data_IF_956600925101
#
_entry.id   IF_956600925101
#
_cell.length_a   1.000
_cell.length_b   1.000
_cell.length_c   1.000
_cell.angle_alpha   90.00
_cell.angle_beta   90.00
_cell.angle_gamma   90.00
#
_symmetry.space_group_name_H-M   'P 1'
#
loop_
_entity.id
_entity.type
_entity.pdbx_description
1 polymer ?
#
# COMPACT_ATOMS: atom_id res chain seq x y z
N UNK A 1 -28.26 28.15 41.26
CA UNK A 1 -29.61 28.23 41.11
C UNK A 1 -30.13 28.61 42.71
N UNK A 2 -30.29 30.32 42.54
CA UNK A 2 -31.17 30.62 43.96
C UNK A 2 -32.28 30.05 44.32
N UNK A 3 -32.07 29.09 45.28
CA UNK A 3 -33.79 29.38 46.30
C UNK A 3 -34.81 29.86 46.78
N UNK A 4 -35.66 30.24 46.09
CA UNK A 4 -36.45 31.60 46.17
C UNK A 4 -37.28 31.27 47.68
N UNK A 5 -37.08 32.15 48.69
CA UNK A 5 -38.17 31.40 50.06
C UNK A 5 -39.21 32.16 49.79
N UNK A 6 -40.01 30.96 50.02
CA UNK A 6 -41.65 31.58 49.99
C UNK A 6 -42.43 31.38 51.29
N UNK A 7 -42.43 32.68 51.13
CA UNK A 7 -42.82 33.02 52.93
C UNK A 7 -44.16 31.94 53.25
N UNK A 8 -43.81 31.73 54.05
CA UNK A 8 -44.70 30.51 55.13
C UNK A 8 -46.31 30.97 54.77
N UNK A 9 -46.84 32.21 54.81
CA UNK A 9 -47.68 33.27 55.19
C UNK A 9 -48.40 33.65 54.37
N UNK A 10 -48.49 32.88 53.15
CA UNK A 10 -49.51 33.26 51.59
C UNK A 10 -50.26 32.58 51.81
N UNK A 11 -51.61 33.23 52.76
CA UNK A 11 -53.18 33.14 52.45
C UNK A 11 -53.58 33.15 51.02
N UNK A 12 -54.22 31.98 50.90
CA UNK A 12 -54.39 31.66 49.30
C UNK A 12 -55.19 33.05 48.89
N UNK A 13 -54.85 33.55 47.39
CA UNK A 13 -55.16 34.52 46.86
C UNK A 13 -56.98 34.61 46.95
N UNK A 14 -57.50 33.64 47.04
CA UNK A 14 -58.97 33.47 47.18
C UNK A 14 -60.20 33.69 48.12
N UNK A 15 -59.30 33.33 49.45
CA UNK A 15 -59.84 33.58 50.76
C UNK A 15 -59.44 35.33 50.92
N UNK A 16 -58.84 36.09 50.33
CA UNK A 16 -58.83 37.64 50.12
C UNK A 16 -60.11 37.68 48.98
N UNK A 17 -61.02 36.96 48.16
CA UNK A 17 -61.69 37.06 47.26
C UNK A 17 -63.04 37.43 47.71
N UNK A 18 -62.46 35.98 49.39
CA UNK A 18 -64.25 35.95 49.56
C UNK A 18 -64.45 37.06 50.68
N UNK A 19 -63.54 37.29 51.81
CA UNK A 19 -63.65 38.52 52.53
C UNK A 19 -64.08 39.47 51.54
N UNK A 20 -62.89 40.07 50.51
CA UNK A 20 -63.81 41.07 49.86
C UNK A 20 -65.35 40.92 49.34
N UNK A 21 -65.70 39.74 48.62
CA UNK A 21 -66.92 39.65 48.46
C UNK A 21 -67.95 39.65 49.75
N UNK A 22 -67.59 39.17 51.03
CA UNK A 22 -68.29 39.81 52.09
C UNK A 22 -68.66 41.05 52.38
N UNK A 23 -67.51 41.59 52.46
CA UNK A 23 -67.53 43.02 53.11
C UNK A 23 -67.86 44.17 51.73
N UNK A 24 -68.10 44.31 50.45
CA UNK A 24 -68.76 44.66 49.30
C UNK A 24 -70.48 44.30 49.54
N UNK A 25 -70.94 42.87 50.08
CA UNK A 25 -71.64 42.61 50.12
C UNK A 25 -72.84 43.07 51.46
N UNK A 26 -71.89 43.57 52.44
CA UNK A 26 -72.08 44.14 53.70
C UNK A 26 -72.59 45.49 53.32
N UNK A 27 -71.36 46.51 52.76
CA UNK A 27 -71.50 47.56 52.37
C UNK A 27 -72.44 48.00 51.24
N UNK A 28 -72.71 47.23 50.33
CA UNK A 28 -73.76 47.36 49.42
C UNK A 28 -75.20 47.11 50.40
N UNK A 29 -75.58 45.99 51.02
CA UNK A 29 -76.79 46.05 51.50
C UNK A 29 -76.95 47.28 52.71
N UNK A 30 -76.21 47.28 53.47
CA UNK A 30 -76.47 48.51 54.16
C UNK A 30 -76.87 49.49 53.44
N UNK A 31 -75.33 50.40 52.29
CA UNK A 31 -75.99 51.66 52.14
C UNK A 31 -77.06 51.71 50.83
N UNK A 32 -77.37 50.83 50.50
CA UNK A 32 -78.71 50.40 49.51
C UNK A 32 -79.69 49.74 50.35
N UNK A 33 -80.16 49.83 51.52
CA UNK A 33 -81.03 49.64 52.59
C UNK A 33 -81.44 51.02 52.81
N UNK A 34 -80.37 51.42 53.37
CA UNK A 34 -80.54 53.45 53.93
C UNK A 34 -81.02 54.18 52.77
N UNK A 35 -80.44 54.14 51.62
CA UNK A 35 -80.88 54.70 50.54
C UNK A 35 -82.37 54.23 49.97
N UNK A 36 -82.83 53.09 50.07
CA UNK A 36 -84.02 52.79 49.81
C UNK A 36 -84.97 53.33 50.90
N UNK A 37 -84.53 53.18 52.26
CA UNK A 37 -85.37 54.00 53.12
C UNK A 37 -85.53 54.96 53.43
N UNK A 38 -84.49 56.06 53.17
CA UNK A 38 -84.59 57.64 52.55
C UNK A 38 -85.28 57.87 51.47
N UNK A 39 -85.56 57.23 50.43
CA UNK A 39 -86.29 57.44 49.43
C UNK A 39 -87.63 57.07 49.77
N UNK A 40 -88.15 56.74 51.12
CA UNK A 40 -89.79 56.32 50.98
C UNK A 40 -90.20 55.10 50.37
N UNK A 41 -89.12 54.62 49.92
CA UNK A 41 -89.59 53.10 48.98
C UNK A 41 -90.72 52.37 50.00
N UNK A 42 -91.58 51.53 49.51
CA UNK A 42 -92.32 50.43 49.92
C UNK A 42 -91.58 49.43 50.87
N UNK A 43 -91.87 49.13 52.05
CA UNK A 43 -90.98 48.29 53.08
C UNK A 43 -90.71 46.77 52.73
N UNK A 44 -91.39 46.13 51.54
CA UNK A 44 -91.30 45.53 51.54
C UNK A 44 -90.56 44.88 50.02
N UNK A 45 -90.05 46.12 49.26
CA UNK A 45 -88.76 46.55 48.30
C UNK A 45 -87.62 46.39 49.48
N UNK A 46 -87.30 47.18 50.28
CA UNK A 46 -86.54 47.08 50.94
C UNK A 46 -86.06 45.72 51.74
N UNK A 47 -87.28 44.65 52.13
CA UNK A 47 -86.76 43.75 52.56
C UNK A 47 -86.44 42.88 51.23
N UNK A 48 -86.65 42.95 49.89
CA UNK A 48 -86.67 42.19 48.71
C UNK A 48 -85.12 42.35 48.59
N UNK A 49 -84.65 43.69 48.52
CA UNK A 49 -83.39 44.39 48.45
C UNK A 49 -82.43 43.25 48.68
N UNK A 50 -82.53 43.27 50.29
CA UNK A 50 -81.76 42.83 51.11
C UNK A 50 -81.29 41.18 51.50
N UNK A 51 -82.75 40.87 50.71
CA UNK A 51 -82.88 39.13 50.35
C UNK A 51 -82.10 38.83 49.11
N UNK A 52 -81.74 39.56 47.70
CA UNK A 52 -81.46 39.61 46.99
C UNK A 52 -80.03 39.74 47.16
N UNK A 53 -79.34 40.84 47.64
CA UNK A 53 -78.05 40.73 48.12
C UNK A 53 -77.61 39.57 48.78
N UNK A 54 -78.06 38.85 50.00
CA UNK A 54 -78.23 37.76 50.55
C UNK A 54 -78.01 36.74 49.59
N UNK A 55 -78.71 36.55 48.77
CA UNK A 55 -78.70 35.65 47.62
C UNK A 55 -77.85 35.48 46.74
N UNK A 56 -77.75 36.83 46.34
CA UNK A 56 -76.79 37.07 45.19
C UNK A 56 -75.36 36.78 45.67
N UNK A 57 -75.02 37.25 47.02
CA UNK A 57 -73.59 36.92 47.77
C UNK A 57 -73.53 35.25 47.86
N UNK A 58 -74.55 34.62 48.02
CA UNK A 58 -74.13 32.74 48.16
C UNK A 58 -74.03 32.57 46.68
N UNK A 59 -74.58 32.89 46.36
CA UNK A 59 -74.49 32.41 44.90
C UNK A 59 -73.38 32.75 43.57
N UNK A 60 -72.39 34.11 44.18
CA UNK A 60 -71.06 34.38 43.84
C UNK A 60 -70.29 33.38 44.39
N UNK A 61 -70.59 33.84 45.41
CA UNK A 61 -69.49 32.44 47.11
C UNK A 61 -69.63 30.96 46.33
N UNK A 62 -70.55 30.43 46.11
CA UNK A 62 -71.13 29.49 45.78
C UNK A 62 -70.04 29.22 44.20
N UNK A 63 -70.23 30.00 43.10
CA UNK A 63 -69.75 29.63 41.63
C UNK A 63 -68.38 30.08 41.80
N UNK A 64 -67.67 31.05 42.56
CA UNK A 64 -66.88 31.27 42.63
C UNK A 64 -65.56 30.03 43.38
N UNK A 65 -66.33 29.10 44.63
CA UNK A 65 -65.68 28.34 45.21
C UNK A 65 -65.84 26.93 45.13
N UNK A 66 -65.49 26.39 43.69
CA UNK A 66 -65.89 24.93 43.15
C UNK A 66 -65.13 23.74 43.79
N UNK A 67 -64.36 23.99 44.65
CA UNK A 67 -64.03 22.86 45.51
C UNK A 67 -63.67 22.75 46.70
N UNK A 68 -63.62 23.98 47.55
CA UNK A 68 -62.97 24.32 48.62
C UNK A 68 -63.91 24.96 49.85
N UNK A 69 -64.46 25.76 49.21
CA UNK A 69 -65.87 26.32 50.45
C UNK A 69 -66.42 25.31 50.79
N UNK A 70 -66.22 25.00 52.69
CA UNK A 70 -67.41 23.99 53.19
C UNK A 70 -68.58 24.95 53.24
N UNK A 71 -69.87 24.40 52.37
CA UNK A 71 -71.16 24.87 52.34
C UNK A 71 -71.54 25.58 53.44
N UNK A 72 -70.84 25.26 54.89
CA UNK A 72 -71.00 25.72 56.37
C UNK A 72 -70.22 26.93 56.31
N UNK A 73 -69.33 27.38 55.98
CA UNK A 73 -69.02 29.12 55.75
C UNK A 73 -69.57 29.97 55.05
N UNK A 74 -70.46 29.46 53.89
CA UNK A 74 -71.12 30.22 53.20
C UNK A 74 -72.44 30.79 53.76
N UNK A 75 -72.73 29.75 54.30
CA UNK A 75 -74.19 29.83 55.38
C UNK A 75 -73.78 30.44 56.23
N UNK A 76 -72.79 30.70 57.09
CA UNK A 76 -72.22 31.37 58.17
C UNK A 76 -71.98 32.68 58.15
N UNK A 77 -71.73 33.06 56.49
CA UNK A 77 -71.58 34.54 56.21
C UNK A 77 -72.82 34.88 56.09
N UNK A 78 -74.12 34.44 55.41
CA UNK A 78 -75.01 34.62 55.15
C UNK A 78 -76.08 35.03 56.17
N UNK A 79 -75.80 34.28 57.53
CA UNK A 79 -76.19 34.15 58.72
C UNK A 79 -75.77 35.60 59.13
N UNK A 80 -74.39 35.90 59.46
CA UNK A 80 -73.91 37.07 59.73
C UNK A 80 -74.19 38.41 58.79
N UNK A 81 -74.28 37.99 57.59
CA UNK A 81 -74.72 39.51 56.72
C UNK A 81 -76.46 39.39 56.76
N UNK A 82 -77.54 38.34 57.41
CA UNK A 82 -78.61 38.52 57.66
C UNK A 82 -78.61 39.66 59.27
N UNK A 83 -77.60 38.77 60.04
CA UNK A 83 -78.22 39.61 61.17
C UNK A 83 -77.18 40.98 61.15
N UNK A 84 -76.48 41.03 60.54
CA UNK A 84 -76.04 42.80 60.13
C UNK A 84 -77.21 43.38 59.79
N UNK A 85 -77.38 43.10 58.84
CA UNK A 85 -78.45 43.96 58.04
C UNK A 85 -80.03 44.35 59.37
N UNK A 86 -79.99 43.15 59.87
CA UNK A 86 -81.42 43.45 60.61
C UNK A 86 -80.44 44.49 62.09
N UNK A 87 -80.14 44.37 62.63
CA UNK A 87 -78.89 45.56 63.05
C UNK A 87 -78.96 46.86 62.51
N UNK A 88 -78.34 46.93 61.69
CA UNK A 88 -78.32 48.41 61.01
C UNK A 88 -79.70 48.75 60.46
N UNK A 89 -80.40 48.19 60.09
CA UNK A 89 -81.85 48.51 59.48
C UNK A 89 -82.35 49.17 61.05
N UNK A 90 -82.47 48.11 62.12
CA UNK A 90 -82.95 48.59 63.45
C UNK A 90 -82.32 50.05 63.85
N UNK A 91 -81.17 49.96 63.80
CA UNK A 91 -80.24 51.18 63.91
C UNK A 91 -80.31 52.81 63.70
N UNK A 92 -80.57 52.19 62.76
CA UNK A 92 -81.51 53.64 61.58
C UNK A 92 -82.69 53.52 61.84
N UNK A 93 -83.60 52.82 61.88
CA UNK A 93 -85.48 53.16 62.41
C UNK A 93 -84.95 53.82 63.61
N UNK A 94 -84.32 53.37 64.60
CA UNK A 94 -84.25 54.19 65.75
C UNK A 94 -83.61 55.63 65.36
N UNK A 95 -82.47 56.01 65.29
CA UNK A 95 -81.96 57.19 64.92
C UNK A 95 -82.57 58.37 63.89
N UNK A 96 -83.78 57.75 63.22
CA UNK A 96 -84.71 58.51 62.45
C UNK A 96 -85.54 58.77 63.95
N UNK A 97 -86.00 58.32 64.67
CA UNK A 97 -86.93 58.60 65.34
C UNK A 97 -86.03 59.12 66.73
N UNK A 98 -85.13 59.37 67.22
CA UNK A 98 -84.11 59.86 67.92
C UNK A 98 -83.42 61.86 67.15
N UNK A 99 -84.13 61.76 66.08
CA UNK A 99 -83.97 63.16 65.70
C UNK A 99 -84.95 63.93 65.33
N UNK A 100 -85.03 65.02 66.65
CA UNK A 100 -86.38 65.94 67.02
C UNK A 100 -86.64 66.89 65.71
N UNK A 101 -85.37 67.28 64.88
CA UNK A 101 -85.20 67.91 64.29
C UNK A 101 -85.88 67.65 62.65
N UNK A 102 -86.23 66.35 62.52
CA UNK A 102 -87.05 65.67 61.38
C UNK A 102 -88.58 65.41 61.59
N UNK A 103 -88.83 65.18 62.94
CA UNK A 103 -89.81 65.01 63.35
C UNK A 103 -91.06 65.98 63.42
N UNK A 104 -90.47 67.18 63.59
CA UNK A 104 -91.65 68.52 63.18
C UNK A 104 -92.32 68.63 64.59
N UNK A 105 -92.66 68.02 65.30
CA UNK A 105 -92.87 68.08 66.44
C UNK A 105 -94.26 67.25 66.84
N UNK A 106 -94.28 66.04 65.82
CA UNK A 106 -95.28 65.10 65.85
C UNK A 106 -94.82 63.92 66.50
N UNK A 107 -95.89 63.25 67.04
CA UNK A 107 -95.88 62.35 68.05
C UNK A 107 -95.65 60.88 67.01
N UNK A 108 -94.78 60.24 67.53
CA UNK A 108 -93.74 58.97 66.66
C UNK A 108 -95.22 58.13 65.98
N UNK A 109 -93.95 58.10 65.08
CA UNK A 109 -94.96 57.54 63.71
C UNK A 109 -94.95 55.66 64.12
N UNK A 110 -95.80 55.16 64.87
CA UNK A 110 -95.25 53.58 65.19
C UNK A 110 -95.92 53.11 63.62
N UNK A 111 -96.85 53.10 63.17
CA UNK A 111 -96.71 52.21 61.22
C UNK A 111 -95.09 52.46 61.09
N UNK A 112 -94.20 53.32 60.98
CA UNK A 112 -92.92 53.12 60.16
C UNK A 112 -91.71 52.73 61.08
N UNK A 113 -91.99 52.51 62.13
CA UNK A 113 -91.08 52.05 63.08
C UNK A 113 -91.64 50.26 62.47
N UNK A 114 -92.92 49.89 62.96
CA UNK A 114 -93.44 48.58 62.53
C UNK A 114 -92.67 47.76 61.16
N UNK A 115 -92.98 48.74 60.39
CA UNK A 115 -92.51 48.46 59.13
C UNK A 115 -90.68 48.47 58.84
N UNK A 116 -90.18 49.02 59.65
CA UNK A 116 -88.72 49.38 59.67
C UNK A 116 -88.10 47.95 60.54
N UNK A 117 -88.71 47.34 61.29
CA UNK A 117 -88.86 46.08 62.04
C UNK A 117 -89.00 45.19 61.30
N UNK A 118 -90.36 45.21 60.34
CA UNK A 118 -90.43 43.82 59.48
C UNK A 118 -89.58 43.97 58.52
N UNK A 119 -89.22 44.78 57.91
CA UNK A 119 -87.52 44.83 56.77
C UNK A 119 -86.58 44.05 57.60
N UNK A 120 -86.34 44.55 58.86
CA UNK A 120 -84.89 44.09 59.49
C UNK A 120 -84.93 42.83 59.96
N UNK A 121 -86.19 41.89 60.23
CA UNK A 121 -87.05 40.87 60.30
C UNK A 121 -86.79 39.79 59.42
N UNK A 122 -86.98 39.98 58.31
CA UNK A 122 -86.95 39.57 57.09
C UNK A 122 -85.60 39.27 56.59
N UNK A 123 -84.53 40.13 56.87
CA UNK A 123 -83.35 40.18 56.64
C UNK A 123 -82.48 38.57 57.29
N UNK A 124 -83.27 38.75 58.54
CA UNK A 124 -82.74 37.66 59.10
C UNK A 124 -83.20 36.05 59.15
N UNK A 125 -84.71 36.47 58.69
CA UNK A 125 -85.08 35.04 57.83
C UNK A 125 -84.98 34.47 56.81
N UNK A 126 -84.15 35.28 55.98
CA UNK A 126 -82.92 34.96 54.66
C UNK A 126 -81.82 34.44 55.02
N UNK A 127 -81.24 35.70 56.08
CA UNK A 127 -80.36 34.78 56.25
C UNK A 127 -80.33 33.49 56.94
N UNK A 128 -80.84 33.59 57.93
CA UNK A 128 -80.97 31.57 58.30
C UNK A 128 -81.51 30.55 57.57
N UNK A 129 -82.78 31.03 56.50
CA UNK A 129 -83.20 30.15 55.43
C UNK A 129 -81.58 29.75 54.62
N UNK A 130 -80.96 30.58 54.40
CA UNK A 130 -80.05 29.98 53.37
C UNK A 130 -79.00 30.01 54.28
N UNK A 131 -78.77 29.79 54.94
CA UNK A 131 -77.75 29.00 56.61
C UNK A 131 -77.83 27.44 56.20
N UNK A 132 -79.75 27.47 56.43
CA UNK A 132 -80.01 25.86 56.36
C UNK A 132 -79.83 25.62 55.17
N UNK A 133 -80.11 25.75 53.76
CA UNK A 133 -80.02 25.51 52.61
C UNK A 133 -79.05 24.97 52.34
N UNK A 134 -77.59 26.02 52.86
CA UNK A 134 -76.29 25.48 52.21
C UNK A 134 -75.81 24.38 52.66
N UNK A 135 -76.30 24.29 54.21
CA UNK A 135 -75.48 23.31 55.06
C UNK A 135 -76.45 22.19 54.73
N UNK A 136 -77.55 22.30 53.87
CA UNK A 136 -77.90 20.79 53.57
C UNK A 136 -77.27 20.44 52.43
N UNK A 137 -76.52 21.34 51.89
CA UNK A 137 -75.60 20.99 50.54
C UNK A 137 -74.29 19.94 50.83
N UNK A 138 -74.17 19.87 52.19
CA UNK A 138 -72.62 19.60 52.34
C UNK A 138 -72.69 18.12 52.08
N UNK A 139 -74.10 16.83 51.92
CA UNK A 139 -73.33 15.33 52.67
C UNK A 139 -72.65 15.02 51.04
N UNK A 140 -72.30 15.67 49.72
CA UNK A 140 -71.76 15.05 48.33
C UNK A 140 -70.50 15.05 48.31
N UNK A 141 -69.93 16.24 48.85
CA UNK A 141 -68.48 16.21 48.90
C UNK A 141 -67.57 15.41 49.47
N UNK A 142 -67.68 15.19 50.59
CA UNK A 142 -66.85 14.89 51.27
C UNK A 142 -66.77 13.17 51.38
N UNK A 143 -68.29 12.34 50.93
CA UNK A 143 -68.37 11.23 50.36
C UNK A 143 -67.64 10.89 49.16
N UNK A 144 -67.56 12.06 47.89
CA UNK A 144 -67.12 12.03 47.26
C UNK A 144 -65.33 12.22 47.10
N UNK A 145 -65.34 12.48 47.79
CA UNK A 145 -63.59 13.34 48.13
C UNK A 145 -63.33 11.96 48.68
N UNK A 146 -63.66 10.99 49.74
CA UNK A 146 -63.14 9.58 50.34
C UNK A 146 -62.97 9.00 48.90
N UNK A 147 -64.29 8.78 48.25
CA UNK A 147 -64.71 7.95 47.22
C UNK A 147 -63.26 7.39 46.24
N UNK A 148 -62.89 8.89 45.81
CA UNK A 148 -61.39 9.17 44.55
C UNK A 148 -60.67 8.61 45.47
N UNK A 149 -60.48 8.90 46.87
CA UNK A 149 -59.15 8.85 46.99
C UNK A 149 -58.55 7.34 47.87
N UNK A 150 -60.21 6.55 48.28
CA UNK A 150 -60.16 5.32 47.93
C UNK A 150 -60.34 4.05 46.26
N UNK A 151 -60.02 5.02 45.35
CA UNK A 151 -60.06 4.62 44.01
C UNK A 151 -58.95 5.28 43.36
N UNK A 152 -58.44 6.14 43.85
CA UNK A 152 -57.05 6.41 43.61
C UNK A 152 -55.66 5.41 44.27
N UNK A 153 -55.99 5.18 45.56
CA UNK A 153 -55.01 4.16 46.31
C UNK A 153 -55.47 2.59 45.71
N UNK A 154 -56.39 2.49 45.38
CA UNK A 154 -56.72 0.90 44.51
C UNK A 154 -56.05 0.99 43.19
N UNK A 155 -55.72 2.25 42.40
CA UNK A 155 -55.44 2.40 41.51
C UNK A 155 -53.78 2.26 41.40
N UNK A 156 -53.54 3.20 42.27
CA UNK A 156 -52.17 2.62 42.45
C UNK A 156 -51.61 1.64 42.95
N UNK A 157 -51.92 0.76 44.23
CA UNK A 157 -51.83 -0.45 43.92
C UNK A 157 -52.00 -1.32 43.14
N UNK A 158 -52.83 -1.47 42.29
CA UNK A 158 -52.78 -2.02 41.02
C UNK A 158 -51.85 -1.89 39.66
N UNK A 159 -51.51 -0.85 39.78
CA UNK A 159 -50.05 -0.47 39.27
C UNK A 159 -48.74 -0.64 39.59
N UNK A 160 -49.02 -0.69 41.05
CA UNK A 160 -47.78 -1.04 41.32
C UNK A 160 -47.41 -2.51 41.38
N UNK A 161 -48.34 -3.49 41.32
CA UNK A 161 -48.72 -5.08 41.10
C UNK A 161 -48.09 -5.11 40.07
N UNK A 162 -48.37 -4.59 39.03
CA UNK A 162 -47.91 -4.65 37.38
C UNK A 162 -46.79 -4.22 37.36
N UNK A 163 -46.35 -3.28 37.58
CA UNK A 163 -44.75 -2.66 37.51
C UNK A 163 -43.98 -3.87 38.23
N UNK A 164 -44.31 -4.02 39.45
CA UNK A 164 -43.30 -5.71 40.24
C UNK A 164 -43.55 -6.39 39.34
N UNK A 165 -44.50 -6.90 38.26
CA UNK A 165 -44.38 -7.86 37.49
C UNK A 165 -43.97 -8.15 36.50
N UNK A 166 -43.59 -6.56 35.92
CA UNK A 166 -43.03 -6.32 34.81
C UNK A 166 -40.87 -6.41 34.77
N UNK A 167 -41.06 -5.63 36.07
CA UNK A 167 -39.63 -5.84 36.40
C UNK A 167 -39.31 -7.50 36.81
N UNK A 168 -39.80 -8.39 37.57
CA UNK A 168 -39.73 -9.80 37.53
C UNK A 168 -39.31 -10.04 35.87
N UNK A 169 -40.08 -10.26 35.23
CA UNK A 169 -40.58 -10.46 33.76
C UNK A 169 -39.24 -10.06 33.40
N UNK A 170 -38.59 -8.74 32.90
CA UNK A 170 -37.70 -8.47 32.50
C UNK A 170 -36.19 -8.72 32.97
N UNK A 171 -36.14 -9.00 34.59
CA UNK A 171 -34.80 -9.65 35.37
C UNK A 171 -34.92 -11.33 34.80
N UNK A 172 -35.94 -11.96 34.60
CA UNK A 172 -35.93 -13.15 34.11
C UNK A 172 -35.54 -13.08 32.09
N UNK A 173 -36.39 -12.39 31.56
CA UNK A 173 -35.71 -12.41 30.30
C UNK A 173 -34.54 -11.79 29.89
N UNK A 174 -33.89 -10.46 30.88
CA UNK A 174 -32.15 -10.75 30.80
C UNK A 174 -31.59 -12.13 31.53
N UNK A 175 -31.79 -12.72 32.37
CA UNK A 175 -31.56 -13.69 32.55
C UNK A 175 -31.33 -14.80 31.44
N UNK A 176 -32.20 -15.12 30.84
CA UNK A 176 -32.62 -15.97 29.60
C UNK A 176 -31.51 -15.62 28.20
N UNK A 177 -31.64 -14.38 28.27
CA UNK A 177 -30.99 -13.79 27.19
C UNK A 177 -29.61 -13.91 27.49
N UNK A 178 -28.54 -13.55 28.38
CA UNK A 178 -27.69 -13.91 28.67
C UNK A 178 -26.92 -15.35 28.70
N UNK A 179 -28.02 -16.29 29.02
CA UNK A 179 -28.00 -17.85 28.61
C UNK A 179 -27.43 -17.97 27.37
N UNK A 180 -28.54 -17.58 26.47
CA UNK A 180 -28.84 -17.49 25.12
C UNK A 180 -27.94 -17.08 24.40
N UNK A 181 -27.01 -15.99 24.45
CA UNK A 181 -25.72 -15.93 24.31
C UNK A 181 -24.70 -16.31 24.18
N UNK A 182 -24.42 -17.16 26.23
CA UNK A 182 -23.95 -18.07 26.28
C UNK A 182 -24.00 -18.97 24.80
N UNK A 183 -24.69 -19.65 25.17
CA UNK A 183 -24.96 -21.09 24.48
C UNK A 183 -24.65 -20.30 22.67
N UNK A 184 -25.26 -19.80 22.10
CA UNK A 184 -25.04 -19.04 20.91
C UNK A 184 -23.35 -19.08 20.87
N UNK A 185 -22.79 -18.59 21.80
CA UNK A 185 -20.99 -18.37 21.69
C UNK A 185 -20.75 -19.73 21.94
N UNK A 186 -20.52 -20.91 22.64
CA UNK A 186 -20.07 -22.02 22.93
C UNK A 186 -20.38 -22.61 21.13
N UNK A 187 -21.81 -22.30 20.69
CA UNK A 187 -22.10 -23.44 19.10
C UNK A 187 -21.32 -22.64 18.00
N UNK A 188 -21.53 -21.46 18.20
CA UNK A 188 -20.33 -20.74 16.89
C UNK A 188 -18.74 -21.13 17.79
N UNK A 189 -18.21 -21.32 18.30
CA UNK A 189 -16.97 -21.66 18.51
C UNK A 189 -17.02 -23.07 18.08
N UNK A 190 -17.62 -24.10 18.85
CA UNK A 190 -17.63 -25.35 17.96
C UNK A 190 -18.00 -25.78 16.67
N UNK A 191 -18.60 -24.65 16.01
CA UNK A 191 -18.85 -24.43 14.73
C UNK A 191 -17.47 -24.09 13.93
N UNK A 192 -17.00 -23.16 14.61
CA UNK A 192 -15.81 -22.41 13.96
C UNK A 192 -14.53 -23.36 13.92
N UNK A 193 -14.23 -24.38 15.22
CA UNK A 193 -12.99 -25.03 15.31
C UNK A 193 -13.37 -26.47 14.07
N UNK A 194 -14.81 -26.61 14.28
CA UNK A 194 -15.19 -28.09 13.32
C UNK A 194 -14.48 -27.37 11.63
N UNK A 195 -15.27 -26.01 11.33
CA UNK A 195 -15.63 -25.39 10.22
C UNK A 195 -13.35 -25.23 9.74
N UNK A 196 -12.81 -25.12 10.93
CA UNK A 196 -11.03 -24.98 10.72
C UNK A 196 -10.61 -26.12 10.56
N UNK A 197 -11.41 -26.95 11.26
CA UNK A 197 -10.55 -28.76 10.99
C UNK A 197 -10.71 -28.98 9.48
N UNK A 198 -12.01 -29.06 9.11
CA UNK A 198 -12.04 -29.23 7.89
C UNK A 198 -11.52 -28.42 6.98
N UNK A 199 -11.50 -27.19 7.10
CA UNK A 199 -10.36 -26.10 5.69
C UNK A 199 -9.03 -26.81 5.73
N UNK A 200 -8.59 -26.81 7.13
CA UNK A 200 -7.16 -27.30 7.10
C UNK A 200 -7.06 -29.09 6.37
N UNK A 201 -8.06 -29.77 6.54
CA UNK A 201 -7.75 -31.27 5.72
C UNK A 201 -8.25 -30.77 4.31
N UNK A 202 -9.15 -30.03 4.16
CA UNK A 202 -9.20 -29.52 2.81
C UNK A 202 -8.02 -29.44 2.02
N UNK A 203 -7.31 -28.15 2.87
CA UNK A 203 -5.83 -27.49 2.10
C UNK A 203 -5.06 -28.62 1.84
N UNK A 204 -5.07 -29.74 3.25
CA UNK A 204 -4.01 -30.37 3.41
C UNK A 204 -4.07 -31.59 1.57
N UNK A 205 -5.10 -32.01 1.61
CA UNK A 205 -5.51 -32.68 0.57
C UNK A 205 -5.63 -31.50 -1.05
N UNK A 206 -5.53 -30.69 -1.03
CA UNK A 206 -5.80 -29.85 -1.79
C UNK A 206 -3.79 -29.48 -2.45
N UNK A 207 -3.18 -29.36 -1.50
CA UNK A 207 -1.31 -29.27 -1.45
C UNK A 207 -0.87 -30.58 -1.58
N UNK A 208 -1.47 -31.85 -1.63
CA UNK A 208 -1.37 -33.03 -1.86
C UNK A 208 -1.12 -33.27 -3.28
N UNK A 209 -2.58 -32.77 -3.48
CA UNK A 209 -2.97 -33.02 -5.21
C UNK A 209 -2.08 -32.05 -6.20
N UNK A 210 -1.50 -30.49 -5.39
CA UNK A 210 -0.92 -30.06 -6.09
C UNK A 210 0.81 -30.65 -6.42
N UNK A 211 1.01 -30.99 -5.28
CA UNK A 211 2.69 -31.81 -5.43
C UNK A 211 2.38 -33.15 -6.68
N UNK A 212 1.16 -33.37 -6.35
CA UNK A 212 1.48 -34.58 -7.49
C UNK A 212 1.24 -33.86 -8.72
N UNK A 213 0.49 -33.31 -9.11
CA UNK A 213 0.12 -32.13 -10.73
C UNK A 213 1.71 -31.83 -10.68
N UNK A 214 2.27 -31.18 -9.84
CA UNK A 214 3.48 -30.54 -10.18
C UNK A 214 4.49 -31.91 -10.78
N UNK A 215 4.58 -32.90 -9.64
CA UNK A 215 5.85 -33.68 -10.04
C UNK A 215 5.28 -34.24 -11.58
N UNK A 216 4.32 -34.63 -11.77
CA UNK A 216 3.79 -35.00 -13.31
C UNK A 216 3.84 -33.97 -14.27
N UNK A 217 3.54 -33.01 -14.46
CA UNK A 217 4.34 -32.04 -15.03
C UNK A 217 5.76 -31.91 -15.23
N UNK A 218 6.26 -32.01 -13.81
CA UNK A 218 8.06 -31.93 -14.26
C UNK A 218 8.60 -33.33 -14.90
N UNK A 219 7.90 -33.82 -14.69
CA UNK A 219 8.47 -35.24 -15.13
C UNK A 219 7.73 -35.36 -17.03
N UNK A 220 6.73 -34.88 -17.06
CA UNK A 220 6.76 -34.72 -18.63
C UNK A 220 7.23 -33.64 -19.27
N UNK A 221 7.16 -31.95 -18.57
CA UNK A 221 8.11 -31.34 -19.11
C UNK A 221 9.62 -31.91 -19.47
N UNK A 222 10.62 -32.88 -18.44
CA UNK A 222 11.85 -33.39 -18.54
C UNK A 222 11.76 -33.95 -19.82
N UNK A 223 10.67 -35.11 -20.02
CA UNK A 223 10.71 -35.98 -20.49
C UNK A 223 10.30 -35.14 -22.39
N UNK A 224 10.17 -34.11 -22.39
CA UNK A 224 10.03 -33.49 -23.56
C UNK A 224 11.37 -32.71 -23.47
N UNK A 225 12.11 -32.17 -23.10
CA UNK A 225 13.33 -31.41 -22.95
C UNK A 225 14.27 -32.15 -23.19
N UNK A 226 14.35 -33.50 -22.61
CA UNK A 226 15.42 -34.65 -23.18
C UNK A 226 14.86 -34.69 -24.53
N UNK A 227 13.75 -35.37 -24.93
CA UNK A 227 13.77 -35.77 -26.10
C UNK A 227 13.61 -34.67 -27.35
N UNK A 228 13.68 -32.97 -27.03
CA UNK A 228 14.30 -32.02 -28.13
C UNK A 228 15.78 -32.05 -28.06
N UNK A 229 16.23 -32.02 -26.42
CA UNK A 229 17.92 -32.03 -26.87
C UNK A 229 18.83 -33.26 -27.45
N UNK A 230 17.55 -34.77 -27.16
CA UNK A 230 18.04 -35.95 -28.23
C UNK A 230 17.87 -35.13 -29.65
N UNK A 231 17.08 -34.78 -30.00
CA UNK A 231 16.63 -34.48 -31.65
C UNK A 231 17.71 -33.58 -31.75
N UNK A 232 18.43 -32.60 -31.01
CA UNK A 232 19.02 -31.00 -31.92
C UNK A 232 20.69 -31.92 -31.98
N UNK A 233 20.72 -33.04 -30.71
CA UNK A 233 21.96 -33.97 -30.88
C UNK A 233 22.57 -34.56 -31.78
N UNK A 234 20.74 -35.27 -32.67
CA UNK A 234 21.12 -35.90 -33.71
C UNK A 234 21.06 -35.07 -34.82
N UNK A 235 20.51 -33.71 -34.81
CA UNK A 235 20.79 -32.84 -35.97
C UNK A 235 22.10 -32.50 -36.27
N UNK A 236 22.61 -31.89 -34.60
CA UNK A 236 24.24 -31.33 -34.98
C UNK A 236 24.78 -32.38 -35.63
N UNK A 237 24.84 -33.94 -34.86
CA UNK A 237 26.02 -34.69 -35.25
C UNK A 237 25.96 -35.11 -37.05
N UNK A 238 24.30 -34.94 -37.58
CA UNK A 238 24.13 -35.17 -38.69
C UNK A 238 25.28 -33.86 -39.42
N UNK A 239 24.97 -32.56 -39.27
CA UNK A 239 25.48 -31.31 -39.67
C UNK A 239 27.56 -31.78 -39.57
N UNK A 240 27.32 -32.22 -38.56
CA UNK A 240 29.06 -32.58 -38.21
C UNK A 240 29.18 -33.86 -39.22
N UNK A 241 28.68 -34.71 -39.26
CA UNK A 241 28.99 -35.60 -40.63
C UNK A 241 29.15 -35.08 -41.65
N UNK A 242 28.29 -34.57 -42.32
CA UNK A 242 28.41 -33.72 -43.61
C UNK A 242 29.47 -32.83 -43.84
N UNK A 243 29.89 -32.22 -42.66
CA UNK A 243 31.24 -30.99 -42.31
C UNK A 243 32.53 -32.42 -42.40
N UNK A 244 32.09 -33.21 -42.22
CA UNK A 244 33.46 -34.27 -42.32
C UNK A 244 33.82 -34.78 -43.46
N UNK A 245 31.87 -35.16 -43.82
CA UNK A 245 32.28 -35.64 -45.77
C UNK A 245 32.82 -34.45 -46.71
N UNK A 246 32.44 -33.21 -46.32
CA UNK A 246 33.38 -32.15 -46.99
C UNK A 246 34.71 -32.08 -46.83
N UNK A 247 34.98 -32.30 -45.44
CA UNK A 247 36.45 -32.28 -45.40
C UNK A 247 37.13 -33.61 -46.03
N UNK A 248 36.68 -34.48 -46.07
CA UNK A 248 37.26 -35.81 -47.04
C UNK A 248 37.18 -35.47 -48.05
N UNK A 249 36.52 -35.17 -48.77
CA UNK A 249 36.38 -34.39 -50.11
C UNK A 249 37.30 -33.35 -50.67
N UNK A 250 37.51 -32.35 -50.03
CA UNK A 250 38.84 -31.97 -49.91
C UNK A 250 39.78 -31.94 -49.65
N UNK A 251 39.79 -32.98 -48.79
CA UNK A 251 40.89 -33.88 -48.41
C UNK A 251 41.37 -34.62 -50.08
N UNK A 252 40.49 -34.92 -50.68
CA UNK A 252 40.71 -36.33 -51.69
C UNK A 252 40.79 -34.83 -53.02
N UNK A 253 40.56 -33.87 -52.98
CA UNK A 253 40.66 -32.95 -54.16
C UNK A 253 41.84 -32.76 -53.51
N UNK A 254 42.64 -32.06 -52.65
CA UNK A 254 43.70 -31.83 -52.66
C UNK A 254 44.83 -32.82 -52.99
N UNK A 255 44.65 -34.03 -52.75
CA UNK A 255 45.50 -35.07 -52.81
C UNK A 255 45.82 -35.28 -54.79
N UNK A 256 44.58 -34.91 -55.32
CA UNK A 256 44.27 -34.98 -57.02
C UNK A 256 45.53 -33.88 -57.29
N UNK A 257 45.12 -32.92 -56.88
CA UNK A 257 46.04 -31.92 -56.95
C UNK A 257 47.63 -32.21 -56.96
N UNK A 258 48.01 -32.69 -55.73
CA UNK A 258 49.40 -33.76 -55.49
C UNK A 258 49.53 -34.52 -55.98
N UNK A 259 49.08 -35.20 -56.73
CA UNK A 259 48.94 -35.82 -57.47
C UNK A 259 49.18 -35.09 -58.70
N UNK A 260 48.93 -34.90 -59.61
CA UNK A 260 48.96 -33.83 -60.65
C UNK A 260 50.48 -32.58 -61.25
N UNK A 261 50.76 -32.04 -59.52
CA UNK A 261 51.92 -31.47 -59.63
C UNK A 261 52.96 -32.50 -59.56
N UNK A 262 52.91 -33.63 -59.12
CA UNK A 262 54.32 -34.47 -59.02
C UNK A 262 53.99 -35.29 -60.56
N UNK A 263 53.03 -35.23 -60.93
CA UNK A 263 53.26 -35.80 -62.79
C UNK A 263 54.34 -34.65 -63.33
N UNK A 264 54.36 -33.44 -63.36
CA UNK A 264 55.00 -32.27 -64.09
C UNK A 264 56.20 -32.32 -63.29
N UNK A 265 56.46 -32.77 -62.65
CA UNK A 265 57.84 -32.71 -62.04
C UNK A 265 58.65 -33.64 -62.78
N UNK A 266 57.92 -34.64 -62.87
CA UNK A 266 58.98 -36.06 -63.06
C UNK A 266 59.35 -35.56 -64.70
N UNK A 267 58.48 -34.86 -65.47
CA UNK A 267 58.63 -34.87 -66.84
C UNK A 267 59.82 -33.89 -67.02
N UNK A 268 60.07 -32.61 -65.88
CA UNK A 268 61.03 -31.46 -66.09
C UNK A 268 62.57 -32.70 -65.00
N UNK A 269 62.29 -33.64 -64.24
CA UNK A 269 63.93 -33.73 -63.93
C UNK A 269 64.05 -34.73 -64.97
N UNK A 270 63.00 -35.46 -66.04
CA UNK A 270 63.75 -36.39 -66.82
C UNK A 270 64.29 -35.82 -68.10
N UNK A 271 63.88 -34.25 -68.37
CA UNK A 271 64.50 -33.81 -69.57
C UNK A 271 65.26 -33.30 -68.84
N UNK A 272 66.12 -32.46 -67.91
CA UNK A 272 66.98 -32.57 -67.09
C UNK A 272 68.09 -33.57 -66.89
N UNK A 273 68.25 -34.72 -66.51
CA UNK A 273 68.21 -35.85 -66.64
C UNK A 273 69.15 -36.18 -68.06
N UNK A 274 68.42 -35.86 -69.17
CA UNK A 274 68.79 -36.14 -70.81
C UNK A 274 69.59 -35.12 -71.19
N UNK A 275 69.70 -33.87 -70.64
CA UNK A 275 70.58 -32.55 -71.07
C UNK A 275 71.99 -32.95 -70.25
N UNK A 276 71.98 -33.27 -69.23
CA UNK A 276 72.98 -33.85 -68.25
C UNK A 276 74.24 -34.84 -68.96
N UNK A 277 73.33 -36.05 -69.29
CA UNK A 277 73.69 -37.30 -70.23
C UNK A 277 74.45 -36.89 -71.23
N UNK A 278 73.83 -36.00 -72.31
CA UNK A 278 74.64 -35.04 -73.15
C UNK A 278 75.61 -34.56 -73.23
N UNK A 279 75.50 -33.48 -71.94
CA UNK A 279 77.07 -32.48 -71.90
C UNK A 279 78.67 -33.95 -71.00
N UNK A 280 78.02 -34.53 -70.34
CA UNK A 280 78.52 -35.82 -69.74
C UNK A 280 79.65 -36.30 -71.00
N UNK A 281 78.52 -37.10 -72.42
CA UNK A 281 79.22 -37.53 -73.70
C UNK A 281 79.98 -36.44 -74.01
N UNK A 282 79.47 -35.34 -74.18
CA UNK A 282 80.21 -34.66 -74.80
C UNK A 282 81.56 -34.04 -73.76
N UNK A 283 82.12 -34.31 -72.84
CA UNK A 283 83.06 -34.18 -72.02
C UNK A 283 83.62 -35.64 -72.07
N UNK A 284 83.76 -36.51 -72.35
CA UNK A 284 84.43 -37.69 -72.38
C UNK A 284 84.91 -38.13 -73.42
N UNK A 285 84.18 -37.47 -74.60
CA UNK A 285 84.36 -36.98 -76.18
C UNK A 285 85.91 -36.16 -76.21
N UNK A 286 86.16 -34.89 -75.38
CA UNK A 286 86.81 -34.21 -75.13
C UNK A 286 88.08 -35.08 -74.35
N UNK A 287 87.87 -35.13 -73.12
CA UNK A 287 88.89 -36.35 -72.80
C UNK A 287 89.17 -37.24 -72.97
N UNK A 288 88.96 -37.72 -74.47
CA UNK A 288 89.36 -39.02 -75.23
C UNK A 288 90.13 -38.24 -76.05
N UNK A 289 89.90 -37.30 -76.75
CA UNK A 289 90.35 -36.55 -77.89
C UNK A 289 91.80 -35.97 -77.30
N UNK A 290 91.74 -35.64 -75.82
CA UNK A 290 92.68 -34.81 -75.14
C UNK A 290 93.87 -35.82 -74.57
N UNK A 291 93.52 -37.53 -74.54
CA UNK A 291 94.29 -38.47 -74.19
C UNK A 291 94.81 -39.15 -75.26
N UNK A 292 94.08 -39.12 -76.57
CA UNK A 292 95.00 -39.41 -78.06
C UNK A 292 95.95 -38.46 -78.67
N UNK A 293 95.89 -37.14 -78.19
CA UNK A 293 96.54 -35.85 -78.23
C UNK A 293 98.31 -35.74 -77.56
N UNK A 294 97.61 -36.52 -75.81
CA UNK A 294 98.74 -36.86 -75.31
C UNK A 294 99.40 -38.14 -75.29
N UNK A 295 98.78 -39.22 -76.07
CA UNK A 295 99.76 -40.25 -76.53
C UNK A 295 100.45 -39.88 -77.76
N UNK A 296 99.88 -39.19 -78.55
CA UNK A 296 100.92 -38.82 -79.59
C UNK A 296 102.38 -37.99 -79.10
N UNK A 297 101.76 -36.51 -78.36
CA UNK A 297 103.16 -36.14 -77.39
C UNK A 297 103.66 -37.06 -77.00
N UNK A 298 103.70 -37.87 -76.23
CA UNK A 298 104.36 -39.22 -75.40
C UNK A 298 105.25 -40.31 -76.05
N UNK A 299 104.46 -40.28 -77.62
CA UNK A 299 105.22 -40.97 -79.02
C UNK A 299 106.28 -40.16 -79.58
N UNK A 300 105.97 -39.33 -79.76
CA UNK A 300 106.92 -37.98 -80.03
C UNK A 300 108.30 -38.25 -79.33
N UNK A 301 107.74 -37.70 -77.79
CA UNK A 301 108.58 -38.04 -76.97
C UNK A 301 109.89 -39.12 -77.02
N UNK A 302 108.88 -40.07 -77.12
CA UNK A 302 110.01 -41.40 -76.96
C UNK A 302 110.84 -41.71 -77.74
N UNK A 303 109.92 -41.18 -79.08
CA UNK A 303 111.29 -40.99 -80.46
C UNK A 303 112.11 -40.49 -80.32
N UNK A 304 112.10 -39.35 -79.56
CA UNK A 304 113.40 -38.06 -78.98
C UNK A 304 114.32 -38.94 -78.31
N UNK A 305 113.38 -39.85 -76.97
CA UNK A 305 114.37 -40.43 -76.41
C UNK A 305 115.20 -41.65 -76.78
N UNK A 306 114.46 -42.71 -77.85
CA UNK A 306 115.45 -43.75 -78.23
C UNK A 306 116.28 -43.42 -79.13
N UNK A 307 116.01 -41.65 -79.84
CA UNK A 307 117.08 -41.41 -81.00
C UNK A 307 118.17 -41.17 -79.84
N UNK A 308 117.80 -40.53 -78.91
CA UNK A 308 119.02 -39.92 -77.79
C UNK A 308 119.72 -41.23 -77.00
N UNK A 309 119.01 -42.16 -76.98
CA UNK A 309 119.40 -43.42 -76.21
C UNK A 309 120.87 -44.14 -77.72
N UNK A 310 119.80 -44.28 -78.46
CA UNK A 310 121.22 -44.83 -79.71
C UNK A 310 122.22 -44.12 -80.52
N UNK A 311 122.49 -43.02 -79.99
CA UNK A 311 123.34 -42.04 -80.43
C UNK A 311 124.56 -42.48 -78.77
N UNK A 312 123.88 -42.86 -78.03
CA UNK A 312 124.92 -42.43 -76.26
C UNK A 312 125.69 -43.68 -76.41
N UNK A 313 125.00 -45.00 -76.80
CA UNK A 313 125.55 -46.22 -77.10
C UNK A 313 127.06 -46.14 -77.31
N UNK A 314 127.62 -45.63 -78.84
CA UNK A 314 128.23 -45.73 -79.60
C UNK A 314 129.33 -44.17 -79.38
N UNK A 315 128.42 -43.57 -78.35
CA UNK A 315 129.41 -42.30 -78.33
C UNK A 315 130.64 -42.77 -76.91
N UNK A 316 129.43 -43.41 -75.57
CA UNK A 316 129.88 -44.13 -74.55
C UNK A 316 131.06 -45.10 -75.01
N UNK A 317 130.85 -45.80 -76.06
CA UNK A 317 132.28 -46.78 -76.71
C UNK A 317 133.22 -46.46 -77.34
N UNK A 318 132.96 -45.33 -78.43
CA UNK A 318 134.28 -44.31 -78.44
C UNK A 318 134.93 -43.76 -77.53
N UNK A 319 134.33 -43.18 -76.51
CA UNK A 319 134.88 -42.56 -75.73
C UNK A 319 135.87 -43.81 -75.08
N UNK A 320 135.49 -44.75 -74.49
CA UNK A 320 136.17 -46.21 -74.03
C UNK A 320 137.52 -46.29 -74.51
N UNK A 321 137.01 -46.77 -76.16
CA UNK A 321 138.04 -46.57 -76.94
C UNK A 321 138.90 -46.05 -77.09
N UNK A 322 138.64 -44.61 -77.28
CA UNK A 322 139.89 -43.51 -76.90
C UNK A 322 140.56 -43.83 -75.70
N UNK A 323 139.76 -43.94 -74.44
CA UNK A 323 140.65 -44.55 -73.32
C UNK A 323 142.14 -45.23 -73.31
N UNK A 324 141.47 -46.56 -73.77
CA UNK A 324 142.25 -47.91 -74.02
C UNK A 324 143.57 -47.24 -75.09
N UNK A 325 143.67 -46.23 -75.72
CA UNK A 325 144.19 -45.88 -77.20
C UNK A 325 145.27 -45.00 -76.88
N UNK A 326 145.65 -44.91 -75.41
CA UNK A 326 146.61 -43.58 -74.82
C UNK A 326 148.22 -44.47 -74.57
N UNK A 327 149.04 -43.28 -75.47
CA UNK A 327 150.41 -44.43 -74.86
C UNK A 327 150.93 -44.42 -73.20
N UNK A 328 151.60 -45.41 -73.13
CA UNK A 328 152.74 -44.98 -72.20
C UNK A 328 153.55 -44.14 -72.14
N UNK A 329 153.53 -43.15 -71.19
CA UNK A 329 154.76 -42.39 -71.04
C UNK A 329 154.99 -42.05 -69.64
N UNK A 330 156.04 -42.66 -69.01
CA UNK A 330 156.87 -41.96 -67.98
C UNK A 330 157.57 -40.27 -68.35
N UNK A 331 157.97 -39.69 -67.53
CA UNK A 331 158.50 -40.23 -66.04
C UNK A 331 158.10 -38.69 -65.64
N UNK A 332 157.97 -38.37 -64.53
CA UNK A 332 158.63 -36.93 -63.73
C UNK A 332 158.11 -36.05 -64.08
N UNK A 333 157.41 -35.29 -62.69
CA UNK A 333 157.05 -33.84 -62.69
C UNK A 333 155.89 -33.69 -62.71
N UNK A 334 154.97 -33.07 -60.94
CA UNK A 334 154.29 -32.18 -60.83
C UNK A 334 153.45 -30.93 -61.45
N UNK A 335 152.69 -30.42 -61.16
CA UNK A 335 151.71 -29.80 -60.23
C UNK A 335 149.97 -29.67 -60.25
N UNK A 336 149.76 -29.58 -59.24
CA UNK A 336 148.45 -29.18 -58.78
C UNK A 336 147.46 -27.74 -59.21
N UNK A 337 146.36 -27.62 -58.95
CA UNK A 337 144.94 -27.33 -59.01
C UNK A 337 144.19 -26.38 -59.92
N UNK A 338 142.94 -26.51 -60.03
CA UNK A 338 142.49 -25.09 -59.88
C UNK A 338 140.76 -25.60 -59.95
N UNK A 339 140.05 -25.18 -59.36
CA UNK A 339 138.22 -25.59 -58.70
C UNK A 339 137.91 -24.17 -59.25
N UNK A 340 136.50 -24.44 -59.62
CA UNK A 340 135.42 -23.09 -59.85
C UNK A 340 134.00 -23.77 -60.20
N UNK A 341 132.80 -22.90 -59.71
CA UNK A 341 132.64 -22.37 -58.77
C UNK A 341 131.12 -22.66 -58.67
N UNK A 342 130.28 -21.90 -57.70
CA UNK A 342 128.63 -22.40 -57.51
C UNK A 342 128.30 -20.93 -57.77
N UNK A 343 126.39 -20.73 -58.50
CA UNK A 343 125.97 -19.69 -58.43
C UNK A 343 124.80 -19.74 -57.95
N UNK A 344 124.55 -18.83 -56.62
CA UNK A 344 123.42 -18.95 -55.57
C UNK A 344 122.09 -18.03 -55.91
N UNK A 345 120.79 -18.66 -55.74
CA UNK A 345 119.57 -17.83 -55.43
C UNK A 345 119.11 -16.43 -55.82
N UNK A 346 117.67 -16.18 -56.06
CA UNK A 346 117.18 -15.50 -54.66
C UNK A 346 115.82 -15.95 -53.77
N UNK A 347 115.13 -15.86 -52.97
CA UNK A 347 114.21 -15.90 -52.17
C UNK A 347 112.86 -15.30 -51.84
N UNK A 348 112.07 -16.22 -51.41
CA UNK A 348 110.27 -15.87 -51.47
C UNK A 348 110.08 -14.35 -50.71
N UNK A 349 108.98 -13.99 -51.11
CA UNK A 349 108.43 -13.03 -50.07
C UNK A 349 106.61 -12.80 -49.85
N UNK A 350 106.23 -13.09 -48.61
CA UNK A 350 105.05 -12.69 -48.55
C UNK A 350 103.49 -12.56 -48.76
N UNK A 351 102.44 -13.21 -48.18
CA UNK A 351 101.07 -13.36 -48.41
C UNK A 351 100.11 -12.07 -48.24
N UNK A 352 100.85 -11.28 -48.43
CA UNK A 352 100.27 -9.38 -48.17
C UNK A 352 99.64 -9.07 -49.15
N UNK A 353 99.56 -9.24 -50.67
CA UNK A 353 99.34 -8.85 -52.08
C UNK A 353 97.96 -9.15 -52.85
N UNK A 354 96.97 -10.05 -51.79
CA UNK A 354 95.76 -10.05 -52.37
C UNK A 354 94.59 -9.53 -51.22
N UNK A 355 95.01 -9.01 -50.21
CA UNK A 355 93.99 -7.89 -49.23
C UNK A 355 93.95 -6.73 -50.01
N UNK A 356 94.14 -6.01 -51.01
CA UNK A 356 94.01 -5.02 -51.74
C UNK A 356 92.92 -5.03 -52.95
N UNK A 357 92.77 -5.71 -53.03
CA UNK A 357 91.57 -6.60 -53.73
C UNK A 357 90.23 -6.12 -53.45
N UNK A 358 89.83 -5.81 -52.34
CA UNK A 358 88.80 -5.03 -51.47
C UNK A 358 88.95 -4.21 -50.91
N UNK A 359 88.24 -3.14 -51.55
CA UNK A 359 88.10 -1.38 -51.48
C UNK A 359 88.14 -0.55 -52.72
N UNK A 360 87.22 -0.39 -53.62
CA UNK A 360 86.84 0.89 -54.18
C UNK A 360 85.71 0.27 -55.33
N UNK A 361 84.72 0.74 -55.41
CA UNK A 361 83.19 0.63 -56.15
C UNK A 361 82.86 0.73 -57.11
N UNK A 362 82.33 0.20 -58.35
CA UNK A 362 81.50 0.25 -59.15
C UNK A 362 80.43 0.63 -59.24
N UNK A 363 79.22 1.60 -59.44
CA UNK A 363 78.80 2.32 -59.50
C UNK A 363 77.40 2.18 -60.89
N UNK A 364 76.48 1.85 -60.89
CA UNK A 364 75.28 2.14 -62.10
C UNK A 364 73.93 2.67 -61.68
N UNK A 365 73.99 3.70 -62.31
CA UNK A 365 72.25 4.40 -61.93
C UNK A 365 70.69 3.92 -62.55
N UNK A 366 70.24 4.04 -61.42
CA UNK A 366 68.39 4.09 -61.51
C UNK A 366 67.88 4.88 -62.87
N UNK A 367 66.72 4.78 -62.81
CA UNK A 367 65.45 6.17 -62.60
C UNK A 367 64.10 5.16 -62.25
N UNK A 368 63.76 4.99 -61.05
CA UNK A 368 62.66 6.08 -60.71
C UNK A 368 61.62 6.66 -61.53
N UNK A 369 60.24 6.02 -60.77
CA UNK A 369 58.99 6.52 -61.04
C UNK A 369 58.01 6.21 -60.15
N UNK A 370 56.70 6.67 -59.49
CA UNK A 370 56.22 6.66 -58.26
C UNK A 370 54.94 6.21 -58.06
N UNK A 371 54.02 6.31 -56.48
CA UNK A 371 52.93 6.02 -56.48
C UNK A 371 51.82 4.84 -57.40
N UNK A 372 51.12 4.27 -55.99
CA UNK A 372 50.71 4.30 -54.80
C UNK A 372 49.69 3.05 -54.45
N UNK A 373 49.71 2.78 -53.78
CA UNK A 373 48.74 2.79 -52.06
C UNK A 373 47.64 2.33 -52.56
N UNK A 374 46.71 0.95 -52.32
CA UNK A 374 45.66 0.98 -51.03
C UNK A 374 44.96 -0.54 -50.87
N UNK A 375 45.45 -0.99 -50.20
CA UNK A 375 43.86 -1.35 -49.19
C UNK A 375 42.48 -1.47 -49.71
N UNK A 376 42.29 -2.75 -49.19
CA UNK A 376 41.64 -3.41 -47.79
C UNK A 376 40.99 -4.99 -47.71
N UNK A 377 41.08 -5.19 -47.02
CA UNK A 377 40.05 -6.42 -46.00
C UNK A 377 38.91 -5.62 -45.16
N UNK A 378 37.86 -6.07 -46.20
CA UNK A 378 37.21 -7.28 -45.04
C UNK A 378 35.91 -7.98 -45.87
#
# INVERSE_FOLDING_TARGET
MAIRDKKMHAVSPRENLDRAAFIIAFGVGIVGGIILKLAGAHPFLAAGFSAIVLVSYALVAWAGGRVQIEPEAIGDNCYYLGFLFTLASLSFTLYQMADPSKTGGKPVDIPEVISGFGVALSSTIFGVFLRVLMMQMRPDFVAKDRAVRSDLNKSYGAFRKNLSGVLSQMKAFSTESIQYAAERDKRLRESTESFVEDHQAALQAAADQLSKNIETAFTEVSKKAIGEITASMVESNKESQKAIQELVADIKALKNLLNEQETESYEELAARRKQLNAELASAETQVKNHTEAMLEHIKVTRRSADAMSKRMGPALDALKERLDALPSFSTDGLPADAPFEAGVAPPLDTLESLQSVIDKPLTVKRPSGPWNNTKSET
#
